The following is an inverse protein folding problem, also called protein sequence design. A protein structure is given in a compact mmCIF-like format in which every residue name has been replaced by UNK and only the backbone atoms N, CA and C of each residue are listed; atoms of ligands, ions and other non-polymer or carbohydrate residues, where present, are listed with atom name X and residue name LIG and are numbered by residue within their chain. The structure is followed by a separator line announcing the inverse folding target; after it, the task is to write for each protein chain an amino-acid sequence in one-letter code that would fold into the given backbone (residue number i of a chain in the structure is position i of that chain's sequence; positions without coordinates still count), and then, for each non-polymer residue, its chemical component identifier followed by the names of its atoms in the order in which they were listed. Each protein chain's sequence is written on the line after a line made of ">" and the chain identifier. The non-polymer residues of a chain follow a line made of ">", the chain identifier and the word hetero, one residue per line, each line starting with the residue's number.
data_IF_900492867977
#
_entry.id   IF_900492867977
#
_cell.length_a   1.000
_cell.length_b   1.000
_cell.length_c   1.000
_cell.angle_alpha   90.00
_cell.angle_beta   90.00
_cell.angle_gamma   90.00
#
_symmetry.space_group_name_H-M   'P 1'
#
loop_
_entity.id
_entity.type
_entity.pdbx_description
1 polymer ?
#
# COMPACT_ATOMS: atom_id res chain seq x y z
N UNK A 1 -21.73 23.96 9.17
CA UNK A 1 -21.72 25.25 9.10
C UNK A 1 -19.74 25.28 8.96
N UNK A 2 -18.96 24.32 9.64
CA UNK A 2 -17.76 24.87 9.61
C UNK A 2 -17.41 24.28 8.47
N UNK A 3 -17.41 23.60 7.66
CA UNK A 3 -16.92 23.72 5.84
C UNK A 3 -17.02 25.13 5.14
N UNK A 4 -17.55 26.14 5.45
CA UNK A 4 -18.17 27.35 4.76
C UNK A 4 -17.09 28.06 5.82
N UNK A 5 -17.04 28.05 6.89
CA UNK A 5 -16.34 29.11 7.55
C UNK A 5 -14.54 28.77 7.34
N UNK A 6 -13.92 26.86 7.32
CA UNK A 6 -12.80 27.18 6.66
C UNK A 6 -12.49 27.41 5.37
N UNK A 7 -13.48 27.73 4.37
CA UNK A 7 -13.35 27.95 2.78
C UNK A 7 -13.08 29.68 3.37
N UNK A 8 -13.63 30.57 3.88
CA UNK A 8 -13.39 31.78 4.19
C UNK A 8 -12.67 32.07 4.67
N UNK A 9 -12.32 31.46 5.65
CA UNK A 9 -10.86 31.74 6.24
C UNK A 9 -9.69 30.68 5.21
N UNK A 10 -9.89 29.94 4.48
CA UNK A 10 -8.76 29.61 3.66
C UNK A 10 -8.70 31.01 2.32
N UNK A 11 -9.34 31.97 2.30
CA UNK A 11 -9.33 32.53 1.25
C UNK A 11 -8.64 34.21 2.18
N UNK A 12 -8.76 34.26 3.27
CA UNK A 12 -8.25 35.26 3.83
C UNK A 12 -6.80 34.97 4.82
N UNK A 13 -6.10 33.81 5.14
CA UNK A 13 -5.07 34.22 5.77
C UNK A 13 -3.81 33.56 5.05
N UNK A 14 -2.70 34.20 5.50
CA UNK A 14 -1.70 33.73 4.90
C UNK A 14 -0.85 32.45 5.44
N UNK A 15 -1.26 31.38 4.63
CA UNK A 15 -0.34 30.03 5.18
C UNK A 15 0.99 30.10 5.73
N UNK A 16 1.37 29.29 6.99
CA UNK A 16 2.43 29.11 7.61
C UNK A 16 2.76 27.93 6.40
N UNK A 17 4.11 27.49 6.12
CA UNK A 17 4.95 26.40 6.09
C UNK A 17 4.70 25.44 7.28
N UNK A 18 5.17 24.47 7.34
CA UNK A 18 5.62 23.20 8.87
C UNK A 18 6.60 24.45 9.44
N UNK A 19 6.41 24.23 10.89
CA UNK A 19 7.17 25.44 11.69
C UNK A 19 9.07 24.57 11.64
N UNK A 20 9.76 25.37 11.79
CA UNK A 20 11.33 25.45 11.99
C UNK A 20 11.37 24.40 13.25
N UNK A 21 11.75 23.25 13.60
CA UNK A 21 12.55 22.46 14.38
C UNK A 21 12.46 22.83 15.89
N UNK A 22 12.27 23.83 16.22
CA UNK A 22 11.68 24.43 17.69
C UNK A 22 11.15 24.93 18.01
N UNK A 23 10.27 25.20 16.91
CA UNK A 23 9.02 25.50 17.30
C UNK A 23 8.19 24.51 18.48
N UNK A 24 7.55 25.51 19.08
CA UNK A 24 6.75 25.41 20.80
C UNK A 24 5.53 24.38 20.47
N UNK A 25 5.42 23.26 21.03
CA UNK A 25 3.88 22.81 20.98
C UNK A 25 3.98 21.35 19.90
N UNK A 26 5.18 21.22 19.42
CA UNK A 26 5.46 19.67 18.51
C UNK A 26 5.18 19.01 19.20
N UNK A 27 5.75 18.72 20.31
CA UNK A 27 5.83 17.63 21.18
C UNK A 27 5.58 17.66 22.38
N UNK A 28 4.13 18.56 22.08
CA UNK A 28 3.24 18.11 23.77
C UNK A 28 2.84 16.70 24.00
N UNK A 29 2.40 16.71 25.51
CA UNK A 29 2.35 15.53 26.46
C UNK A 29 1.30 14.82 25.37
N UNK A 30 0.16 15.26 24.76
CA UNK A 30 -0.52 14.53 24.23
C UNK A 30 0.19 13.85 22.81
N UNK A 31 0.78 14.69 22.40
CA UNK A 31 1.79 14.39 20.94
C UNK A 31 2.41 12.90 21.01
N UNK A 32 3.34 13.46 22.31
CA UNK A 32 4.10 12.69 22.90
C UNK A 32 3.66 10.79 23.24
N UNK A 33 2.52 11.52 23.85
CA UNK A 33 1.76 9.76 23.94
C UNK A 33 1.25 9.09 23.29
N UNK A 34 0.70 9.89 21.97
CA UNK A 34 0.32 9.35 20.68
C UNK A 34 1.52 8.13 19.89
N UNK A 35 2.80 9.62 19.97
CA UNK A 35 3.79 8.24 19.06
C UNK A 35 3.99 7.44 19.78
N UNK A 36 4.64 7.15 21.46
CA UNK A 36 4.92 6.16 22.26
C UNK A 36 3.88 4.70 22.03
N UNK A 37 2.51 5.07 21.75
CA UNK A 37 1.48 4.30 21.35
C UNK A 37 1.63 3.63 19.89
N UNK A 38 1.68 4.55 18.70
CA UNK A 38 1.49 3.96 17.49
C UNK A 38 3.58 3.48 17.38
N UNK A 39 4.32 3.66 18.45
CA UNK A 39 5.59 2.84 18.08
C UNK A 39 5.46 1.58 18.85
N UNK A 40 5.01 1.56 19.64
CA UNK A 40 4.60 -0.06 20.35
C UNK A 40 3.26 -0.32 19.60
N UNK A 41 2.53 -0.11 19.17
CA UNK A 41 1.54 -1.20 17.81
C UNK A 41 2.68 -1.71 16.59
N UNK A 42 3.27 -0.11 16.19
CA UNK A 42 3.87 -0.52 15.20
C UNK A 42 4.88 -1.82 15.07
N UNK A 43 5.90 -1.36 16.53
CA UNK A 43 7.08 -2.60 17.08
C UNK A 43 6.02 -4.11 17.04
N UNK A 44 4.82 -4.10 17.48
CA UNK A 44 4.04 -5.32 17.63
C UNK A 44 3.60 -6.00 16.27
N UNK A 45 3.27 -4.93 15.35
CA UNK A 45 3.24 -5.53 13.71
C UNK A 45 4.40 -6.15 13.03
N UNK A 46 5.21 -5.31 13.47
CA UNK A 46 7.13 -5.53 12.69
C UNK A 46 7.15 -6.97 12.69
N UNK A 47 7.05 -7.04 14.16
CA UNK A 47 7.42 -8.54 15.13
C UNK A 47 6.65 -9.59 14.40
N UNK A 48 5.51 -9.39 14.50
CA UNK A 48 4.53 -10.29 14.12
C UNK A 48 4.72 -10.39 12.74
N UNK A 49 5.31 -10.08 11.82
CA UNK A 49 6.14 -9.95 10.39
C UNK A 49 7.20 -10.20 10.22
N UNK A 50 8.35 -10.02 10.80
CA UNK A 50 9.36 -10.72 10.19
C UNK A 50 9.68 -12.45 11.22
N UNK A 51 8.67 -12.54 12.17
CA UNK A 51 8.83 -14.14 11.89
C UNK A 51 7.78 -14.60 11.22
N UNK A 52 7.26 -14.30 10.13
CA UNK A 52 6.03 -15.17 9.57
C UNK A 52 7.46 -15.57 8.38
N UNK A 53 7.43 -17.02 8.68
CA UNK A 53 7.66 -17.49 6.99
C UNK A 53 7.65 -17.18 6.03
N UNK A 54 5.93 -16.78 5.76
CA UNK A 54 5.19 -15.96 4.33
C UNK A 54 5.87 -14.62 3.95
N UNK A 55 6.44 -14.08 5.36
CA UNK A 55 6.83 -12.72 5.15
C UNK A 55 6.76 -12.17 3.41
N UNK A 56 7.63 -13.05 3.27
CA UNK A 56 8.60 -12.43 1.68
C UNK A 56 7.21 -12.77 0.73
N UNK A 57 6.03 -13.20 0.64
CA UNK A 57 5.13 -13.81 -0.29
C UNK A 57 3.99 -12.68 -0.08
N UNK A 58 3.89 -12.30 1.46
CA UNK A 58 3.02 -11.53 1.72
C UNK A 58 2.89 -10.18 1.89
N UNK A 59 4.39 -9.71 1.77
CA UNK A 59 3.97 -8.35 1.39
C UNK A 59 4.07 -7.76 0.08
N UNK A 60 4.23 -8.16 -1.00
CA UNK A 60 3.44 -7.85 -2.30
C UNK A 60 2.46 -7.61 -2.74
N UNK A 61 1.34 -8.85 -1.89
CA UNK A 61 0.10 -8.89 -1.51
C UNK A 61 -0.44 -7.63 -1.01
N UNK A 62 -0.26 -7.81 0.42
CA UNK A 62 -0.26 -6.18 1.15
C UNK A 62 0.02 -4.87 0.18
N UNK A 63 1.05 -4.92 -0.63
CA UNK A 63 1.35 -3.62 -1.37
C UNK A 63 0.26 -3.46 -2.53
N UNK A 64 -0.23 -4.54 -2.74
CA UNK A 64 -1.62 -4.56 -4.06
C UNK A 64 -2.79 -3.91 -3.66
N UNK A 65 -3.04 -4.71 -2.14
CA UNK A 65 -4.48 -3.94 -1.07
C UNK A 65 -3.78 -2.26 -1.29
N UNK A 66 -2.61 -1.87 -0.67
CA UNK A 66 -2.51 -0.50 -0.45
C UNK A 66 -2.89 0.36 -1.43
N UNK A 67 -1.91 -0.11 -2.53
CA UNK A 67 -1.93 0.44 -3.95
C UNK A 67 -3.79 0.48 -4.44
N UNK A 68 -4.56 -0.35 -4.31
CA UNK A 68 -5.98 -0.30 -4.55
C UNK A 68 -6.43 0.47 -3.51
N UNK A 69 -6.39 0.62 -2.38
CA UNK A 69 -6.90 1.30 -1.47
C UNK A 69 -6.72 3.08 -1.83
N UNK A 70 -5.27 3.20 -2.46
CA UNK A 70 -4.72 4.48 -2.40
C UNK A 70 -5.38 5.25 -4.03
N UNK A 71 -5.71 4.23 -5.02
CA UNK A 71 -6.29 4.41 -6.01
C UNK A 71 -7.36 4.59 -5.66
N UNK A 72 -8.67 3.84 -5.20
CA UNK A 72 -9.98 4.07 -4.42
C UNK A 72 -9.90 5.48 -3.95
N UNK A 73 -9.09 5.60 -3.10
CA UNK A 73 -9.12 7.57 -2.33
C UNK A 73 -8.96 8.21 -3.26
N UNK A 74 -8.51 8.29 -4.36
CA UNK A 74 -8.52 8.93 -5.85
C UNK A 74 -10.03 8.98 -6.17
N UNK A 75 -11.01 8.10 -6.14
CA UNK A 75 -12.51 8.20 -6.97
C UNK A 75 -11.54 6.61 -7.86
N UNK A 76 -11.07 6.16 -8.29
CA UNK A 76 -10.86 5.02 -9.23
C UNK A 76 -11.49 4.07 -8.97
N UNK A 77 -11.91 3.13 -9.51
CA UNK A 77 -12.21 1.42 -9.30
C UNK A 77 -11.09 1.05 -10.33
N UNK A 78 -10.59 0.10 -9.09
CA UNK A 78 -9.83 -0.76 -9.61
C UNK A 78 -10.04 -2.18 -8.66
N UNK A 79 -9.76 -3.47 -9.40
CA UNK A 79 -10.38 -5.09 -9.20
C UNK A 79 -8.96 -5.62 -9.34
N UNK A 80 -8.20 -5.97 -8.43
CA UNK A 80 -6.76 -6.94 -7.71
C UNK A 80 -6.82 -8.37 -8.58
N UNK A 81 -8.18 -8.64 -8.74
CA UNK A 81 -8.56 -9.70 -9.74
C UNK A 81 -8.17 -9.50 -10.93
N UNK A 82 -8.54 -8.31 -11.53
CA UNK A 82 -8.37 -8.04 -13.14
C UNK A 82 -6.76 -7.74 -13.12
N UNK A 83 -6.15 -6.97 -11.85
CA UNK A 83 -4.98 -6.79 -12.19
C UNK A 83 -3.80 -8.12 -11.98
N UNK A 84 -4.12 -8.91 -11.03
CA UNK A 84 -3.66 -10.27 -11.43
C UNK A 84 -3.41 -11.01 -12.42
N UNK A 85 -4.79 -11.21 -13.11
CA UNK A 85 -5.10 -11.70 -14.44
C UNK A 85 -4.31 -10.61 -15.54
N UNK A 86 -4.87 -9.70 -15.32
CA UNK A 86 -3.63 -8.53 -16.52
C UNK A 86 -1.83 -8.87 -16.45
N UNK A 87 -1.42 -9.42 -15.51
CA UNK A 87 -0.02 -9.67 -14.90
C UNK A 87 0.19 -10.53 -15.80
N UNK A 88 -0.63 -11.95 -16.21
CA UNK A 88 -0.83 -13.35 -16.79
C UNK A 88 -1.06 -13.00 -18.27
N UNK A 89 -2.35 -12.61 -18.78
CA UNK A 89 -2.68 -12.42 -19.82
C UNK A 89 -2.07 -11.10 -20.84
N UNK A 90 -0.90 -10.33 -20.21
CA UNK A 90 -0.52 -9.09 -20.80
C UNK A 90 -1.79 -8.32 -21.62
N UNK A 91 -3.13 -8.03 -21.18
CA UNK A 91 -3.76 -7.32 -21.49
C UNK A 91 -3.75 -6.34 -20.60
N UNK A 92 -3.10 -5.06 -20.82
CA UNK A 92 -2.50 -3.92 -20.07
C UNK A 92 -3.55 -2.78 -20.81
N UNK A 93 -4.35 -3.17 -21.37
CA UNK A 93 -5.47 -2.33 -21.51
C UNK A 93 -6.36 -0.84 -20.89
N UNK A 94 -6.47 -1.66 -19.70
CA UNK A 94 -6.95 -0.95 -18.71
C UNK A 94 -5.26 -0.04 -17.97
N UNK A 95 -5.03 1.04 -18.12
CA UNK A 95 -4.38 2.06 -17.70
C UNK A 95 -4.30 2.05 -15.89
N UNK A 96 -5.34 1.88 -15.31
CA UNK A 96 -5.99 1.97 -13.77
C UNK A 96 -5.04 0.51 -13.29
N UNK A 97 -5.26 -0.53 -13.74
CA UNK A 97 -4.34 -1.81 -13.31
C UNK A 97 -2.96 -1.49 -13.27
N UNK A 98 -2.29 -0.69 -14.49
CA UNK A 98 -0.79 -0.61 -14.61
C UNK A 98 -0.52 0.43 -13.01
N UNK A 99 -1.32 1.27 -12.80
CA UNK A 99 -1.33 1.96 -11.71
C UNK A 99 -0.86 1.38 -10.43
N UNK A 100 -1.80 0.14 -9.80
CA UNK A 100 -1.28 -0.62 -8.63
C UNK A 100 -0.10 -0.91 -9.20
N UNK A 101 0.66 -1.89 -10.41
CA UNK A 101 2.36 -1.98 -10.15
C UNK A 101 3.13 -0.86 -10.13
N UNK A 102 2.74 0.26 -10.36
CA UNK A 102 3.85 1.73 -10.22
C UNK A 102 3.86 1.56 -8.57
N UNK A 103 2.61 1.67 -8.28
CA UNK A 103 2.60 2.11 -7.07
C UNK A 103 3.25 0.97 -6.59
N UNK A 104 2.94 -0.21 -6.11
CA UNK A 104 3.97 -1.37 -5.93
C UNK A 104 5.54 -1.07 -6.35
N UNK A 105 5.57 -0.81 -7.32
CA UNK A 105 7.39 -0.56 -8.01
C UNK A 105 7.92 0.75 -7.26
N UNK A 106 7.13 1.80 -7.30
CA UNK A 106 7.60 3.11 -6.39
C UNK A 106 8.19 2.56 -5.36
N UNK A 107 7.35 1.82 -4.45
CA UNK A 107 7.20 1.45 -2.94
C UNK A 107 8.89 0.63 -2.54
N UNK A 108 8.82 -0.66 -3.34
CA UNK A 108 9.85 -1.23 -3.07
C UNK A 108 11.37 -1.01 -4.21
N UNK A 109 11.28 -0.08 -5.06
CA UNK A 109 12.33 0.14 -5.31
C UNK A 109 13.21 1.83 -5.02
N UNK A 110 12.51 2.41 -4.14
CA UNK A 110 12.84 3.22 -3.50
C UNK A 110 13.30 3.12 -1.83
N UNK A 111 12.80 1.70 -1.31
CA UNK A 111 12.67 1.52 -0.03
C UNK A 111 13.88 1.33 0.83
N UNK A 112 14.69 0.99 -0.24
CA UNK A 112 16.42 0.66 0.02
C UNK A 112 16.85 1.90 0.08
N UNK A 113 16.39 3.01 -0.34
CA UNK A 113 17.45 4.49 -0.44
C UNK A 113 16.73 4.82 1.09
N UNK A 114 15.24 4.95 1.12
CA UNK A 114 14.76 5.37 2.05
C UNK A 114 15.44 4.69 3.53
N UNK A 115 15.59 3.42 3.21
CA UNK A 115 16.07 2.80 5.17
C UNK A 115 17.28 3.05 5.32
N UNK A 116 18.23 3.90 4.61
CA UNK A 116 19.49 4.14 4.79
C UNK A 116 20.05 5.91 4.68
N UNK A 117 18.70 6.22 5.19
CA UNK A 117 18.46 8.15 4.66
C UNK A 117 17.41 9.01 5.22
N UNK A 118 17.68 10.18 5.01
CA UNK A 118 16.48 11.03 5.06
C UNK A 118 15.98 10.90 3.63
N UNK A 119 14.33 11.35 3.21
CA UNK A 119 13.73 11.15 2.43
C UNK A 119 14.33 12.99 1.49
N UNK A 120 14.65 12.43 0.37
CA UNK A 120 15.15 13.50 -0.61
C UNK A 120 14.43 13.81 -1.56
N UNK A 121 14.98 15.00 -2.41
CA UNK A 121 14.26 15.54 -3.94
C UNK A 121 14.56 14.06 -4.94
N UNK A 122 15.73 13.78 -5.34
CA UNK A 122 15.86 12.38 -5.69
C UNK A 122 14.70 11.05 -5.42
N UNK A 123 14.38 10.81 -4.05
CA UNK A 123 13.55 10.30 -4.08
C UNK A 123 12.42 10.33 -4.67
N UNK A 124 11.44 11.78 -4.44
CA UNK A 124 10.71 11.93 -4.92
C UNK A 124 10.52 11.91 -6.65
N UNK A 125 11.70 12.18 -7.37
CA UNK A 125 12.20 11.75 -8.74
C UNK A 125 12.17 10.29 -8.59
N UNK A 126 12.55 9.53 -7.91
CA UNK A 126 12.56 8.04 -7.97
C UNK A 126 11.18 7.54 -8.11
N UNK A 127 10.39 8.01 -7.33
CA UNK A 127 8.49 7.45 -7.16
C UNK A 127 8.18 7.94 -8.52
N UNK A 128 8.35 9.34 -8.67
CA UNK A 128 7.80 9.88 -10.21
C UNK A 128 8.23 9.22 -11.13
N UNK A 129 9.12 8.62 -11.50
CA UNK A 129 9.42 8.07 -12.48
C UNK A 129 8.89 6.42 -12.88
N UNK A 130 8.18 6.09 -11.28
CA UNK A 130 7.69 4.60 -11.43
C UNK A 130 6.28 4.95 -11.87
N UNK A 131 5.98 6.23 -12.54
CA UNK A 131 4.38 6.35 -13.07
C UNK A 131 4.44 6.98 -14.55
N UNK A 132 5.51 6.09 -15.59
CA UNK A 132 5.97 6.99 -16.75
C UNK A 132 4.67 7.09 -17.53
N UNK A 133 3.46 6.79 -17.57
CA UNK A 133 2.06 6.93 -18.46
C UNK A 133 1.60 8.42 -17.83
N UNK A 134 1.66 8.41 -16.43
CA UNK A 134 1.02 9.53 -15.36
C UNK A 134 1.03 10.98 -15.96
N UNK A 135 2.53 11.12 -16.79
CA UNK A 135 3.04 12.43 -17.28
C UNK A 135 3.45 13.05 -16.01
N UNK A 136 3.62 13.25 -14.82
CA UNK A 136 3.98 13.64 -13.58
C UNK A 136 5.27 14.16 -13.83
N UNK A 137 4.93 15.68 -13.39
CA UNK A 137 6.10 16.76 -14.09
C UNK A 137 5.79 17.52 -12.87
N UNK A 138 7.27 18.34 -12.65
CA UNK A 138 7.20 19.61 -11.61
C UNK A 138 6.48 20.37 -12.12
N UNK A 139 5.43 21.21 -11.39
CA UNK A 139 4.84 21.81 -11.52
C UNK A 139 5.76 23.01 -12.16
N UNK A 140 4.71 23.69 -13.46
CA UNK A 140 5.14 24.90 -14.07
C UNK A 140 4.01 26.37 -13.65
N UNK A 141 2.86 25.83 -13.59
CA UNK A 141 1.76 27.16 -13.11
C UNK A 141 1.00 26.75 -12.03
N UNK A 142 0.44 27.53 -11.76
CA UNK A 142 -0.55 27.26 -10.25
C UNK A 142 -1.66 26.19 -10.60
N UNK A 143 -1.43 25.51 -9.22
CA UNK A 143 -2.67 23.99 -9.42
C UNK A 143 -3.91 24.56 -9.23
N UNK A 144 -4.66 24.26 -9.79
CA UNK A 144 -5.64 23.71 -10.80
C UNK A 144 -6.86 22.63 -9.77
N UNK A 145 -5.98 22.22 -9.11
CA UNK A 145 -6.87 20.75 -8.32
C UNK A 145 -7.69 20.92 -7.23
N UNK A 146 -8.71 20.80 -6.95
CA UNK A 146 -9.80 21.55 -5.81
C UNK A 146 -9.00 21.13 -4.19
N UNK A 147 -8.62 20.34 -4.15
CA UNK A 147 -7.92 20.14 -2.71
C UNK A 147 -6.97 20.51 -2.68
N UNK A 148 -6.40 20.87 -3.85
CA UNK A 148 -4.64 21.85 -3.37
C UNK A 148 -4.92 23.27 -3.54
N UNK A 149 -5.96 24.14 -4.31
CA UNK A 149 -6.92 25.22 -4.52
C UNK A 149 -7.12 25.63 -2.40
N UNK A 150 -7.43 24.69 -1.91
CA UNK A 150 -7.80 24.88 -0.41
C UNK A 150 -6.67 24.90 0.09
N UNK A 151 -5.31 24.41 -0.42
CA UNK A 151 -4.10 24.26 0.69
C UNK A 151 -3.57 25.54 0.53
N UNK A 152 -3.14 26.10 -0.83
CA UNK A 152 -2.69 27.52 -1.78
C UNK A 152 -2.70 27.95 -2.93
N UNK A 153 -3.70 28.60 -3.09
CA UNK A 153 -3.86 29.11 -4.59
C UNK A 153 -2.56 30.05 -5.07
N UNK A 154 -2.30 30.24 -4.24
CA UNK A 154 -1.12 32.12 -5.06
C UNK A 154 0.16 31.71 -4.41
N UNK A 155 0.82 30.72 -3.85
CA UNK A 155 1.99 30.92 -3.03
C UNK A 155 2.92 30.45 -3.35
N UNK A 156 2.45 29.61 -4.86
CA UNK A 156 4.17 29.25 -5.23
C UNK A 156 3.51 29.37 -6.76
N UNK A 157 3.82 30.31 -7.71
CA UNK A 157 3.64 31.02 -8.86
C UNK A 157 4.15 30.23 -10.18
N UNK A 158 5.26 29.55 -9.78
CA UNK A 158 6.30 29.39 -10.64
C UNK A 158 7.35 28.50 -10.45
N UNK A 159 7.38 27.48 -11.47
CA UNK A 159 8.25 26.21 -11.47
C UNK A 159 9.92 26.48 -10.45
N UNK A 160 10.21 28.38 -10.26
CA UNK A 160 11.59 28.60 -9.71
C UNK A 160 11.01 28.84 -8.59
N UNK A 161 9.79 29.10 -8.03
CA UNK A 161 9.46 29.23 -6.63
C UNK A 161 9.20 27.92 -6.11
N UNK A 162 8.91 26.86 -6.48
CA UNK A 162 8.77 25.48 -6.44
C UNK A 162 9.98 24.93 -5.97
N UNK A 163 11.23 25.01 -6.83
CA UNK A 163 11.92 25.08 -7.11
C UNK A 163 12.81 25.13 -5.64
N UNK A 164 12.89 26.20 -5.38
CA UNK A 164 13.30 26.96 -4.14
C UNK A 164 12.76 26.66 -2.55
N UNK A 165 11.29 25.84 -3.00
CA UNK A 165 11.28 25.78 -1.62
C UNK A 165 10.79 24.01 -1.55
N UNK A 166 11.14 23.15 -2.58
CA UNK A 166 11.82 21.82 -2.24
C UNK A 166 13.04 22.23 -1.85
N UNK A 167 13.74 22.70 -2.28
CA UNK A 167 15.71 22.73 -1.43
C UNK A 167 15.38 22.99 -0.04
N UNK A 168 14.43 24.02 0.51
CA UNK A 168 13.76 24.33 1.35
C UNK A 168 13.34 23.01 2.47
N UNK A 169 12.32 22.13 1.86
CA UNK A 169 11.65 21.25 2.31
C UNK A 169 13.01 20.46 2.63
N UNK A 170 13.55 20.31 1.60
CA UNK A 170 14.62 19.13 2.02
C UNK A 170 15.62 19.11 2.63
N UNK A 171 16.01 20.71 2.91
CA UNK A 171 17.02 20.91 4.60
C UNK A 171 15.94 20.60 5.46
N UNK A 172 15.02 21.03 5.73
CA UNK A 172 14.13 21.11 6.87
C UNK A 172 14.01 19.25 7.16
N UNK A 173 13.99 18.53 6.05
CA UNK A 173 13.64 16.76 6.44
C UNK A 173 15.23 16.47 7.03
N UNK A 174 16.29 17.08 6.63
CA UNK A 174 17.57 16.79 7.51
C UNK A 174 17.76 17.69 8.43
N UNK A 175 17.70 18.70 8.74
CA UNK A 175 17.52 19.62 10.26
C UNK A 175 16.74 18.67 11.08
N UNK A 176 15.54 18.44 10.93
CA UNK A 176 14.44 17.83 12.25
C UNK A 176 15.26 16.16 12.91
N UNK A 177 16.41 16.42 12.98
CA UNK A 177 16.79 15.40 13.62
C UNK A 177 16.54 15.23 15.62
N UNK A 178 15.95 16.45 15.89
CA UNK A 178 15.78 16.34 17.24
C UNK A 178 14.13 15.82 17.87
N UNK A 179 13.83 15.85 16.77
CA UNK A 179 12.00 15.30 17.25
C UNK A 179 11.84 13.85 17.51
N UNK A 180 10.72 13.68 18.01
CA UNK A 180 10.43 12.57 17.97
C UNK A 180 10.34 11.86 16.15
N UNK A 181 10.96 10.70 15.92
CA UNK A 181 10.79 10.22 14.12
C UNK A 181 9.01 10.28 13.82
N UNK A 182 8.58 9.85 14.75
CA UNK A 182 6.89 10.16 13.69
C UNK A 182 6.71 11.11 13.67
N UNK A 183 6.95 12.53 14.14
CA UNK A 183 6.33 13.67 14.50
C UNK A 183 7.49 14.27 13.28
N UNK A 184 9.03 13.95 13.02
CA UNK A 184 9.38 14.59 11.82
C UNK A 184 9.03 13.90 10.54
N UNK A 185 8.61 12.88 10.34
CA UNK A 185 8.25 12.08 9.23
C UNK A 185 6.72 12.82 9.09
N UNK A 186 5.86 12.84 9.86
CA UNK A 186 4.37 13.78 9.62
C UNK A 186 4.43 15.14 9.19
N UNK A 187 5.38 16.00 9.50
CA UNK A 187 6.03 17.53 9.63
C UNK A 187 6.65 17.28 7.87
N UNK A 188 7.48 16.82 7.86
CA UNK A 188 7.97 16.60 5.98
C UNK A 188 7.11 16.26 5.54
N UNK A 189 6.15 15.19 5.66
CA UNK A 189 4.73 14.72 4.62
C UNK A 189 3.98 15.91 4.78
N UNK A 190 3.42 16.37 5.64
CA UNK A 190 3.21 17.83 5.58
C UNK A 190 3.54 18.96 4.90
N UNK A 191 4.56 19.28 4.58
CA UNK A 191 5.24 20.13 4.36
C UNK A 191 5.34 19.95 2.49
N UNK A 192 5.75 18.95 2.17
CA UNK A 192 5.71 18.34 0.79
C UNK A 192 4.75 18.60 -0.05
N UNK A 193 3.38 17.73 1.09
CA UNK A 193 2.26 18.36 0.58
C UNK A 193 1.21 19.64 0.70
N UNK A 194 2.26 20.40 0.91
CA UNK A 194 1.67 22.17 1.40
C UNK A 194 2.35 22.79 0.15
N UNK A 195 3.36 22.23 0.10
CA UNK A 195 4.18 22.65 -1.76
C UNK A 195 3.64 22.52 -2.81
N UNK A 196 2.98 21.03 -2.67
CA UNK A 196 2.05 20.59 -3.68
C UNK A 196 3.30 20.85 -5.06
N UNK A 197 4.32 20.12 -5.42
CA UNK A 197 5.42 20.30 -6.23
C UNK A 197 5.26 19.91 -7.79
N UNK A 198 4.02 18.88 -7.90
CA UNK A 198 4.31 18.23 -8.71
C UNK A 198 2.91 19.06 -9.60
N UNK A 199 2.63 18.68 -10.98
CA UNK A 199 1.88 19.04 -11.99
C UNK A 199 0.20 18.26 -11.72
N UNK A 200 0.77 16.69 -11.26
CA UNK A 200 -0.61 15.97 -10.94
C UNK A 200 -0.56 14.96 -9.72
N UNK A 201 -0.78 14.41 -9.44
CA UNK A 201 -1.22 13.24 -8.41
C UNK A 201 -0.26 13.09 -6.62
N UNK A 202 -0.14 14.83 -6.07
CA UNK A 202 0.73 15.27 -5.45
C UNK A 202 0.01 13.96 -4.31
N UNK A 203 -1.01 13.70 -4.12
CA UNK A 203 -1.61 13.31 -2.51
C UNK A 203 -0.88 12.09 -3.19
N UNK A 204 -1.01 11.17 -3.93
CA UNK A 204 -0.23 9.89 -3.85
C UNK A 204 1.30 9.87 -3.79
N UNK A 205 2.03 10.40 -4.48
CA UNK A 205 3.04 10.80 -4.19
C UNK A 205 3.57 11.09 -2.90
N UNK A 206 3.15 11.80 -2.20
CA UNK A 206 3.20 12.39 -0.58
C UNK A 206 3.15 10.92 0.53
N UNK A 207 1.68 10.39 -0.32
CA UNK A 207 1.82 8.99 0.73
C UNK A 207 2.57 7.92 0.47
N UNK A 208 2.92 7.63 -0.52
CA UNK A 208 4.35 7.37 -0.79
C UNK A 208 5.49 7.32 0.14
N UNK A 209 5.68 8.53 -0.15
CA UNK A 209 6.78 9.44 0.65
C UNK A 209 6.50 8.89 2.00
N UNK A 210 5.14 9.14 2.46
CA UNK A 210 4.94 8.35 4.00
C UNK A 210 5.39 7.50 4.30
N UNK A 211 4.69 6.72 3.39
CA UNK A 211 5.53 5.52 3.69
C UNK A 211 6.84 4.96 3.59
N UNK A 212 7.58 5.64 2.91
CA UNK A 212 9.19 5.76 2.47
C UNK A 212 9.82 6.09 4.03
N UNK A 213 9.22 7.19 4.56
CA UNK A 213 9.84 7.93 6.07
C UNK A 213 9.79 7.10 6.89
N UNK A 214 8.24 6.37 7.23
CA UNK A 214 8.06 5.16 7.56
C UNK A 214 8.93 4.35 7.57
N UNK A 215 9.32 3.60 6.47
CA UNK A 215 10.55 2.63 6.48
C UNK A 215 11.74 2.78 6.81
N UNK A 216 12.48 4.32 6.18
CA UNK A 216 13.34 4.92 7.00
C UNK A 216 13.31 5.35 8.32
N UNK A 217 14.77 5.71 8.77
CA UNK A 217 14.47 5.48 10.56
C UNK A 217 14.58 4.32 11.26
N UNK A 218 14.13 3.30 10.59
CA UNK A 218 14.08 2.39 11.05
C UNK A 218 12.56 1.86 12.25
N UNK A 219 12.03 3.00 11.66
CA UNK A 219 10.16 3.16 12.29
C UNK A 219 9.55 1.79 11.74
N UNK A 220 9.73 1.25 10.58
CA UNK A 220 8.57 0.31 9.69
C UNK A 220 9.58 -0.90 8.94
N UNK A 221 10.71 -0.46 9.17
CA UNK A 221 11.61 -1.87 8.65
C UNK A 221 12.02 -3.37 9.51
N UNK A 222 11.94 -4.15 8.61
CA UNK A 222 11.67 -4.32 7.58
C UNK A 222 10.02 -4.78 6.96
N UNK A 223 9.05 -4.39 7.93
CA UNK A 223 7.80 -4.31 7.80
C UNK A 223 6.98 -3.96 6.29
N UNK A 224 6.49 -4.60 5.89
CA UNK A 224 5.73 -4.28 4.55
C UNK A 224 4.75 -2.86 4.74
N UNK A 225 4.70 -2.33 3.77
CA UNK A 225 3.42 -1.00 3.90
C UNK A 225 2.20 -1.16 4.80
N UNK A 226 2.02 -0.06 5.14
CA UNK A 226 0.96 0.00 6.31
C UNK A 226 -0.30 0.26 5.21
N UNK A 227 -1.36 0.03 5.36
CA UNK A 227 -3.05 -0.06 5.16
C UNK A 227 -3.03 1.77 5.11
N UNK A 228 -2.26 2.77 4.89
CA UNK A 228 -3.14 4.50 4.62
C UNK A 228 -3.95 4.56 4.05
N UNK A 229 -3.85 4.09 3.19
CA UNK A 229 -4.96 4.68 1.73
C UNK A 229 -6.69 4.45 2.68
N UNK A 230 -6.57 3.09 3.10
CA UNK A 230 -7.93 2.68 3.92
C UNK A 230 -7.93 3.74 4.98
N UNK A 231 -6.85 4.04 6.12
CA UNK A 231 -6.48 4.28 7.14
C UNK A 231 -7.52 5.90 7.11
N UNK A 232 -7.04 6.56 5.86
CA UNK A 232 -7.44 8.05 5.33
C UNK A 232 -8.95 8.15 5.07
N UNK A 233 -9.21 6.94 4.24
CA UNK A 233 -10.83 6.98 3.95
C UNK A 233 -11.51 7.47 4.67
N UNK A 234 -11.36 6.86 5.90
CA UNK A 234 -12.32 6.16 6.84
C UNK A 234 -12.36 8.05 8.11
N UNK A 235 -11.86 8.72 7.86
CA UNK A 235 -11.60 10.17 8.56
C UNK A 235 -10.99 11.62 7.09
N UNK A 236 -11.88 11.10 5.85
CA UNK A 236 -10.91 11.87 5.04
C UNK A 236 -11.25 13.86 5.19
N UNK A 237 -12.59 14.05 5.56
CA UNK A 237 -12.64 14.93 5.95
C UNK A 237 -12.02 15.83 7.09
N UNK A 238 -11.93 15.37 8.14
CA UNK A 238 -10.96 15.26 9.33
C UNK A 238 -9.42 16.06 9.14
N UNK A 239 -9.22 14.82 8.11
CA UNK A 239 -7.99 14.95 7.76
C UNK A 239 -7.74 16.49 7.25
N UNK A 240 -8.27 17.16 6.37
CA UNK A 240 -8.51 18.46 5.53
C UNK A 240 -8.49 19.56 6.74
N UNK A 241 -9.34 19.85 7.27
CA UNK A 241 -9.68 20.70 8.47
C UNK A 241 -8.42 20.59 9.40
N UNK A 242 -8.18 19.98 9.89
CA UNK A 242 -6.72 19.92 10.85
C UNK A 242 -5.63 20.14 10.17
N UNK A 243 -5.53 19.77 8.64
CA UNK A 243 -4.32 20.43 8.33
C UNK A 243 -3.95 21.70 7.43
N UNK A 244 -5.30 22.31 8.10
CA UNK A 244 -5.83 23.18 6.85
C UNK A 244 -5.58 24.77 8.66
N UNK A 245 -6.03 23.57 10.10
CA UNK A 245 -5.60 24.77 11.20
C UNK A 245 -4.04 24.95 11.42
N UNK A 246 -3.55 24.01 11.16
CA UNK A 246 -1.97 23.36 11.87
C UNK A 246 -1.57 24.85 10.72
N UNK A 247 -1.54 24.74 9.88
CA UNK A 247 -0.78 25.56 8.36
C UNK A 247 -1.85 27.32 8.77
N UNK A 248 -2.87 27.53 9.26
CA UNK A 248 -2.90 28.80 9.51
C UNK A 248 -2.93 29.88 10.93
N UNK A 249 -2.94 28.46 11.89
CA UNK A 249 -2.59 28.91 13.32
C UNK A 249 -1.47 28.66 14.08
N UNK A 250 -0.49 27.80 13.42
CA UNK A 250 0.48 27.22 13.70
C UNK A 250 0.62 26.32 15.12
N UNK A 251 -0.74 25.93 15.17
CA UNK A 251 -0.69 25.12 15.87
C UNK A 251 -1.36 23.59 15.51
N UNK A 252 0.08 23.09 15.54
CA UNK A 252 0.58 21.55 15.01
C UNK A 252 -0.37 20.83 15.86
N UNK A 253 -0.24 20.33 17.00
CA UNK A 253 -0.99 19.62 18.05
C UNK A 253 -1.75 19.00 17.42
N UNK A 254 -3.10 19.14 16.66
CA UNK A 254 -4.18 18.56 16.22
C UNK A 254 -4.08 17.92 15.02
N UNK A 255 -3.49 18.11 14.11
CA UNK A 255 -2.91 17.81 12.88
C UNK A 255 -1.77 16.19 13.36
N UNK A 256 -0.93 16.54 14.10
CA UNK A 256 -0.03 15.26 14.57
C UNK A 256 -1.22 14.49 15.27
N UNK A 257 -1.71 14.97 16.50
CA UNK A 257 -2.83 13.49 16.78
C UNK A 257 -3.92 13.23 15.98
N UNK A 258 -4.74 13.60 14.75
CA UNK A 258 -5.12 13.03 13.55
C UNK A 258 -4.32 12.26 13.12
N UNK A 259 -3.56 12.49 12.65
CA UNK A 259 -2.31 11.49 11.82
C UNK A 259 -1.90 10.05 12.43
N UNK A 260 -1.13 10.72 13.81
CA UNK A 260 -0.94 9.32 14.58
C UNK A 260 -2.11 8.59 15.21
N UNK A 261 -2.87 9.18 15.18
CA UNK A 261 -4.41 8.26 15.36
C UNK A 261 -4.51 7.53 14.12
N UNK A 262 -4.39 8.14 12.91
CA UNK A 262 -4.65 7.68 11.26
C UNK A 262 -3.70 6.32 10.92
N UNK A 263 -2.45 6.65 11.42
CA UNK A 263 -1.22 5.58 11.69
C UNK A 263 -1.69 4.42 12.39
N UNK A 264 -1.92 4.65 13.97
CA UNK A 264 -2.69 3.58 14.71
C UNK A 264 -3.35 2.56 14.15
N UNK A 265 -4.28 3.35 13.10
CA UNK A 265 -5.94 2.79 12.47
C UNK A 265 -4.85 1.49 11.52
N UNK A 266 -3.92 2.77 10.41
CA UNK A 266 -3.30 1.55 9.30
C UNK A 266 -2.81 0.84 10.03
N UNK A 267 -1.81 0.69 11.38
CA UNK A 267 -1.30 -0.42 11.76
C UNK A 267 -1.93 -1.70 12.31
N UNK A 268 -3.01 -1.29 12.90
CA UNK A 268 -4.17 -2.35 13.07
C UNK A 268 -4.77 -2.86 11.74
N UNK A 269 -5.37 -2.20 10.60
CA UNK A 269 -5.41 -2.79 9.41
C UNK A 269 -4.58 -3.28 8.69
N UNK A 270 -3.51 -3.13 8.97
CA UNK A 270 -2.50 -4.23 8.36
C UNK A 270 -2.16 -5.45 9.50
N UNK A 271 -2.39 -5.00 10.64
CA UNK A 271 -2.21 -6.50 11.00
C UNK A 271 -3.30 -7.41 10.69
N UNK A 272 -4.82 -6.97 10.35
CA UNK A 272 -5.65 -7.76 10.29
C UNK A 272 -5.58 -8.68 9.39
N UNK A 273 -5.49 -7.37 7.92
CA UNK A 273 -4.63 -8.26 6.47
C UNK A 273 -4.14 -9.53 6.64
N UNK A 274 -2.49 -9.29 7.52
CA UNK A 274 -1.56 -10.14 7.62
C UNK A 274 -2.30 -11.63 8.38
N UNK A 275 -2.68 -11.49 9.42
CA UNK A 275 -3.24 -12.32 10.24
C UNK A 275 -4.73 -13.48 9.43
N UNK A 276 -5.33 -12.72 8.42
CA UNK A 276 -6.48 -13.13 7.33
C UNK A 276 -5.22 -13.93 6.45
N UNK A 277 -4.34 -13.53 5.72
CA UNK A 277 -3.29 -13.96 5.05
C UNK A 277 -2.94 -15.20 5.40
N UNK A 278 -2.29 -15.34 7.03
CA UNK A 278 -1.21 -16.69 7.40
C UNK A 278 -2.92 -17.58 7.61
N UNK A 279 -4.34 -17.15 8.19
CA UNK A 279 -4.99 -17.90 8.43
C UNK A 279 -5.77 -18.66 7.58
N UNK A 280 -5.90 -18.14 5.85
CA UNK A 280 -6.59 -18.37 4.48
C UNK A 280 -5.42 -19.49 4.15
N UNK A 281 -3.66 -19.15 4.24
CA UNK A 281 -2.62 -20.25 3.98
C UNK A 281 -2.66 -21.81 5.05
N UNK A 282 -2.65 -21.34 6.49
CA UNK A 282 -3.05 -22.56 7.44
C UNK A 282 -3.95 -23.14 6.98
N UNK A 283 -5.15 -22.71 6.96
CA UNK A 283 -6.38 -23.59 6.33
C UNK A 283 -6.34 -24.33 4.79
N UNK A 284 -5.74 -23.49 4.07
CA UNK A 284 -5.82 -24.34 2.72
C UNK A 284 -4.35 -25.27 2.71
N UNK A 285 -3.45 -25.28 3.61
CA UNK A 285 -2.57 -26.45 4.32
C UNK A 285 -3.28 -27.43 4.83
N UNK A 286 -4.34 -27.48 5.48
CA UNK A 286 -4.58 -28.31 6.43
C UNK A 286 -6.17 -28.83 5.63
N UNK A 287 -6.62 -28.26 4.84
CA UNK A 287 -7.56 -28.92 3.60
C UNK A 287 -6.94 -29.47 2.60
N UNK A 288 -5.77 -29.45 2.18
CA UNK A 288 -4.91 -30.24 1.36
C UNK A 288 -4.32 -31.65 2.38
N UNK A 289 -4.45 -31.45 3.39
CA UNK A 289 -3.75 -32.91 4.03
C UNK A 289 -4.62 -33.54 4.35
N UNK A 290 -6.23 -32.72 4.51
CA UNK A 290 -7.66 -33.57 5.03
C UNK A 290 -7.89 -34.08 3.51
N UNK A 291 -7.71 -33.60 2.18
CA UNK A 291 -8.00 -34.05 0.96
C UNK A 291 -7.10 -35.41 0.34
N UNK A 292 -6.20 -35.91 1.21
CA UNK A 292 -4.74 -36.63 0.45
C UNK A 292 -3.78 -35.78 -0.53
N UNK A 293 -4.05 -34.42 -0.66
CA UNK A 293 -3.61 -33.99 -1.68
C UNK A 293 -2.29 -33.21 -0.77
N UNK A 294 -1.20 -34.06 0.27
CA UNK A 294 -0.67 -33.38 1.21
C UNK A 294 0.16 -32.71 0.95
N UNK A 295 0.86 -33.81 -0.23
CA UNK A 295 1.96 -33.25 -1.50
C UNK A 295 1.81 -31.85 -2.10
N UNK A 296 0.97 -31.51 -2.68
CA UNK A 296 0.81 -30.34 -3.25
C UNK A 296 0.47 -28.88 -2.44
N UNK A 297 0.85 -28.89 -0.95
CA UNK A 297 1.00 -28.08 0.37
C UNK A 297 2.68 -27.68 -0.23
N UNK A 298 3.37 -28.52 -0.66
CA UNK A 298 4.83 -27.55 -1.06
C UNK A 298 4.52 -26.25 -1.63
N UNK A 299 3.54 -26.02 -2.73
CA UNK A 299 3.22 -25.41 -3.70
C UNK A 299 2.90 -23.97 -3.55
N UNK A 300 2.31 -24.04 -2.40
CA UNK A 300 1.28 -23.13 -1.52
C UNK A 300 2.12 -21.81 -1.43
N UNK A 301 3.33 -21.35 -1.21
CA UNK A 301 3.82 -20.34 -1.39
C UNK A 301 4.13 -19.46 -2.36
N UNK A 302 4.08 -20.49 -3.65
CA UNK A 302 4.05 -20.05 -5.06
C UNK A 302 2.71 -19.18 -5.42
N UNK A 303 1.99 -20.45 -5.13
CA UNK A 303 0.16 -19.93 -5.05
C UNK A 303 0.15 -18.59 -4.65
N UNK A 304 0.54 -18.46 -3.31
CA UNK A 304 0.37 -17.39 -2.48
C UNK A 304 0.99 -16.30 -3.42
N UNK A 305 2.01 -16.55 -3.73
CA UNK A 305 3.32 -15.27 -4.15
C UNK A 305 2.32 -14.84 -5.65
N UNK A 306 1.73 -15.74 -6.47
CA UNK A 306 1.17 -15.65 -7.63
C UNK A 306 0.22 -15.67 -8.02
N UNK A 307 -1.05 -14.97 -6.78
CA UNK A 307 -2.54 -15.48 -6.60
C UNK A 307 -3.10 -15.64 -8.37
N UNK A 308 -2.38 -15.23 -9.75
CA UNK A 308 -2.52 -15.99 -10.73
C UNK A 308 -1.46 -16.77 -11.47
N UNK A 309 -1.97 -17.76 -12.27
CA UNK A 309 -0.78 -18.40 -13.30
C UNK A 309 -1.13 -19.43 -14.09
N UNK A 310 -0.43 -19.08 -15.65
CA UNK A 310 -0.34 -20.24 -16.28
C UNK A 310 0.22 -21.43 -16.01
N UNK A 311 -0.24 -22.34 -16.43
CA UNK A 311 1.00 -23.83 -16.49
C UNK A 311 2.10 -23.84 -17.03
N UNK A 312 2.99 -22.90 -17.70
CA UNK A 312 4.01 -22.71 -18.30
C UNK A 312 4.67 -21.57 -17.50
N UNK A 313 4.60 -21.06 -16.59
CA UNK A 313 4.95 -19.82 -15.51
C UNK A 313 5.07 -21.14 -14.49
N UNK A 314 4.16 -21.82 -14.10
CA UNK A 314 4.55 -22.72 -13.02
C UNK A 314 5.24 -23.20 -13.14
N UNK A 315 5.75 -24.08 -14.28
CA UNK A 315 6.71 -25.18 -14.62
C UNK A 315 7.91 -24.29 -14.91
N UNK A 316 7.75 -23.25 -15.16
CA UNK A 316 9.39 -22.81 -14.84
C UNK A 316 9.74 -22.37 -13.25
N UNK A 317 8.72 -21.78 -12.60
CA UNK A 317 9.39 -21.42 -11.30
C UNK A 317 9.44 -23.20 -10.31
N UNK A 318 8.74 -23.79 -10.69
CA UNK A 318 9.30 -25.23 -9.85
C UNK A 318 10.76 -25.87 -10.57
N UNK A 319 10.93 -25.38 -11.70
CA UNK A 319 11.80 -26.33 -12.59
C UNK A 319 11.10 -27.93 -12.97
N UNK A 320 10.10 -27.94 -13.18
CA UNK A 320 9.26 -28.83 -13.00
C UNK A 320 9.05 -29.49 -14.54
N UNK A 321 7.91 -30.61 -15.35
CA UNK A 321 7.83 -31.07 -16.35
C UNK A 321 6.40 -30.18 -16.81
N UNK A 322 6.33 -29.56 -17.57
CA UNK A 322 4.99 -28.76 -17.81
C UNK A 322 3.49 -29.89 -17.76
N UNK A 323 3.94 -30.76 -17.85
CA UNK A 323 2.86 -31.97 -17.98
C UNK A 323 2.69 -32.24 -16.12
N UNK A 324 3.61 -32.18 -15.32
CA UNK A 324 3.51 -32.36 -13.68
C UNK A 324 3.32 -30.76 -13.17
N UNK A 325 3.01 -29.68 -14.08
CA UNK A 325 2.85 -28.50 -13.57
C UNK A 325 1.30 -28.41 -13.65
N UNK A 326 0.95 -28.57 -14.97
CA UNK A 326 -0.56 -28.74 -15.28
C UNK A 326 -1.42 -29.89 -14.37
N UNK A 327 -0.92 -30.99 -13.97
CA UNK A 327 -1.84 -31.91 -13.08
C UNK A 327 -1.90 -31.50 -11.70
N UNK A 328 -0.97 -30.88 -11.11
CA UNK A 328 -0.36 -30.09 -9.69
C UNK A 328 -1.86 -29.18 -9.78
N UNK A 329 -1.71 -28.67 -10.94
CA UNK A 329 -3.16 -26.92 -11.25
C UNK A 329 -4.20 -27.37 -11.49
N UNK A 330 -4.50 -28.37 -12.05
CA UNK A 330 -5.99 -29.11 -12.00
C UNK A 330 -6.62 -29.55 -10.88
N UNK A 331 -5.66 -30.73 -10.39
CA UNK A 331 -5.80 -31.37 -8.85
C UNK A 331 -6.05 -29.78 -7.70
N UNK A 332 -5.77 -28.58 -7.31
CA UNK A 332 -6.28 -27.70 -6.62
C UNK A 332 -7.48 -26.78 -6.92
N UNK A 333 -7.70 -27.05 -8.45
CA UNK A 333 -8.75 -26.61 -9.22
C UNK A 333 -10.04 -27.51 -8.84
N UNK A 334 -9.47 -28.64 -8.95
CA UNK A 334 -10.61 -30.01 -8.72
C UNK A 334 -11.17 -29.83 -7.13
N UNK A 335 -10.04 -29.07 -6.20
CA UNK A 335 -9.99 -29.42 -4.60
C UNK A 335 -10.63 -27.64 -4.37
N UNK A 336 -11.45 -27.32 -5.08
CA UNK A 336 -11.84 -26.13 -5.32
C UNK A 336 -10.76 -24.49 -4.56
N UNK A 337 -9.60 -24.92 -4.51
CA UNK A 337 -8.37 -23.88 -4.47
C UNK A 337 -8.31 -22.75 -5.67
N UNK A 338 -8.29 -22.94 -6.75
CA UNK A 338 -7.99 -22.53 -7.91
C UNK A 338 -9.16 -22.31 -9.03
N UNK A 339 -9.38 -21.65 -9.48
CA UNK A 339 -10.43 -21.05 -10.31
C UNK A 339 -9.66 -21.24 -11.66
N UNK A 340 -10.35 -21.90 -12.44
CA UNK A 340 -10.02 -21.83 -13.87
C UNK A 340 -10.39 -21.27 -14.85
N UNK A 341 -9.69 -20.73 -15.77
CA UNK A 341 -10.41 -19.19 -16.78
C UNK A 341 -9.47 -20.17 -18.44
N UNK A 342 -10.53 -20.35 -19.18
CA UNK A 342 -9.71 -20.25 -20.66
C UNK A 342 -9.26 -19.11 -21.18
N UNK A 343 -7.86 -18.92 -21.45
CA UNK A 343 -7.51 -18.16 -22.58
C UNK A 343 -6.82 -18.49 -23.98
N UNK A 344 -7.83 -18.59 -24.84
CA UNK A 344 -7.68 -19.11 -26.11
C UNK A 344 -7.09 -20.49 -26.07
N UNK A 345 -5.55 -21.11 -26.26
CA UNK A 345 -4.99 -22.03 -25.88
C UNK A 345 -4.39 -22.55 -25.08
N UNK A 346 -4.08 -21.43 -23.37
CA UNK A 346 -3.88 -21.24 -22.56
C UNK A 346 -4.99 -21.56 -21.36
N UNK A 347 -4.54 -22.14 -20.38
CA UNK A 347 -5.28 -22.32 -18.94
C UNK A 347 -4.60 -21.32 -18.00
N UNK A 348 -5.60 -19.97 -17.30
CA UNK A 348 -5.23 -19.30 -16.51
C UNK A 348 -5.59 -20.08 -15.01
N UNK A 349 -5.15 -19.99 -14.22
CA UNK A 349 -5.38 -20.73 -12.57
C UNK A 349 -5.38 -19.26 -11.92
N UNK A 350 -6.53 -19.20 -10.92
CA UNK A 350 -6.30 -18.33 -10.11
C UNK A 350 -6.75 -19.06 -8.89
N UNK A 351 -6.35 -18.02 -7.50
CA UNK A 351 -6.47 -18.38 -6.10
C UNK A 351 -7.88 -17.63 -5.58
N UNK A 352 -9.01 -18.28 -5.69
CA UNK A 352 -10.44 -17.61 -5.63
C UNK A 352 -10.69 -16.95 -4.18
N UNK A 353 -10.25 -17.49 -3.16
CA UNK A 353 -10.49 -16.96 -1.79
C UNK A 353 -9.15 -15.61 -1.63
N UNK A 354 -8.27 -16.06 -1.82
CA UNK A 354 -6.94 -14.97 -1.85
C UNK A 354 -7.23 -14.19 -2.53
N UNK A 355 -7.95 -14.23 -3.78
CA UNK A 355 -8.20 -12.66 -4.83
C UNK A 355 -9.92 -12.11 -3.50
N UNK A 356 -10.47 -12.93 -3.19
CA UNK A 356 -11.90 -12.61 -2.07
C UNK A 356 -11.23 -11.99 -0.83
N UNK A 357 -10.02 -12.49 -0.39
CA UNK A 357 -9.70 -11.87 0.96
C UNK A 357 -9.00 -10.15 0.68
N UNK A 358 -8.03 -10.34 -0.52
CA UNK A 358 -7.76 -9.29 -0.79
C UNK A 358 -8.40 -8.26 -1.49
N UNK A 359 -9.46 -8.17 -1.85
CA UNK A 359 -10.63 -7.33 -2.13
C UNK A 359 -11.26 -6.94 -1.39
N UNK A 360 -12.08 -8.12 -0.54
CA UNK A 360 -12.84 -7.66 0.78
C UNK A 360 -12.31 -6.32 2.04
N UNK A 361 -13.09 -6.06 2.08
CA UNK A 361 -13.31 -4.39 2.78
C UNK A 361 -12.89 -4.91 4.86
N UNK A 362 -13.05 -6.09 4.91
CA UNK A 362 -13.12 -6.66 6.04
C UNK A 362 -12.14 -7.59 6.01
N UNK A 363 -11.20 -8.25 5.02
CA UNK A 363 -10.16 -9.05 5.17
C UNK A 363 -10.62 -10.25 5.14
N UNK A 364 -11.83 -10.72 5.05
CA UNK A 364 -12.80 -11.78 4.90
C UNK A 364 -12.72 -12.66 3.78
N UNK A 365 -13.03 -14.07 3.69
CA UNK A 365 -13.05 -15.33 2.61
C UNK A 365 -14.52 -16.31 3.06
N UNK A 366 -14.22 -16.74 1.68
CA UNK A 366 -15.10 -17.77 1.76
C UNK A 366 -14.79 -18.69 2.58
N UNK A 367 -15.15 -19.89 3.01
CA UNK A 367 -14.83 -21.07 4.03
C UNK A 367 -14.47 -21.90 2.58
N UNK A 368 -13.52 -22.95 2.85
CA UNK A 368 -12.95 -23.92 2.52
C UNK A 368 -14.23 -25.16 2.56
N UNK A 369 -14.53 -25.91 1.24
CA UNK A 369 -15.16 -27.18 1.52
C UNK A 369 -15.10 -27.87 2.83
N UNK A 370 -16.78 -28.08 3.74
CA UNK A 370 -15.97 -28.71 5.41
C UNK A 370 -16.01 -30.12 4.59
N UNK A 371 -16.37 -30.92 3.90
CA UNK A 371 -16.14 -32.46 3.00
C UNK A 371 -16.40 -32.12 1.75
N UNK A 372 -15.28 -32.85 1.24
CA UNK A 372 -15.39 -33.48 -0.29
C UNK A 372 -17.03 -34.36 -0.49
N UNK A 373 -17.55 -34.10 -1.53
CA UNK A 373 -18.82 -34.68 -1.89
C UNK A 373 -17.66 -36.29 -2.48
N UNK A 374 -18.10 -37.43 -1.26
CA UNK A 374 -17.33 -38.01 -1.97
C UNK A 374 -17.93 -38.74 -2.99
N UNK A 375 -18.41 -38.30 -3.91
CA UNK A 375 -18.71 -38.94 -5.07
C UNK A 375 -17.83 -38.05 -6.06
N UNK A 376 -17.42 -37.52 -5.84
CA UNK A 376 -16.38 -36.52 -6.77
C UNK A 376 -14.91 -37.61 -6.17
N UNK A 377 -14.11 -38.26 -6.79
CA UNK A 377 -13.31 -39.24 -6.92
C UNK A 377 -12.06 -37.85 -7.40
N UNK A 378 -11.28 -37.25 -5.98
CA UNK A 378 -10.14 -36.21 -5.98
C UNK A 378 -8.92 -36.58 -6.38
N UNK A 379 -8.81 -38.42 -6.87
CA UNK A 379 -7.82 -38.80 -7.59
C UNK A 379 -8.06 -40.36 -7.88
N UNK A 380 -8.23 -40.29 -9.41
CA UNK A 380 -8.04 -41.55 -9.59
C UNK A 380 -6.89 -41.73 -9.79
N UNK A 381 -5.77 -42.39 -8.94
CA UNK A 381 -4.73 -43.35 -9.17
C UNK A 381 -4.52 -43.92 -11.00
N UNK A 382 -3.80 -43.20 -11.73
CA UNK A 382 -4.34 -43.87 -12.83
C UNK A 382 -3.11 -45.44 -12.51
N UNK A 383 -3.99 -46.20 -13.23
CA UNK A 383 -3.54 -47.48 -13.31
C UNK A 383 -2.88 -47.00 -14.19
N UNK A 384 -1.14 -47.94 -14.00
CA UNK A 384 -0.28 -48.29 -14.89
C UNK A 384 -0.45 -48.88 -16.36
N UNK A 385 -0.97 -48.05 -17.46
CA UNK A 385 -1.22 -48.71 -18.60
C UNK A 385 -0.14 -49.71 -18.82
N UNK A 386 -0.68 -51.42 -19.28
CA UNK A 386 -0.08 -51.93 -19.58
C UNK A 386 0.64 -51.28 -21.13
#
# INVERSE_FOLDING_TARGET
>A
MHFQEIRRAAAQGTISLPPPANSEGLEDLAVLKSCLKVIRELSGFRYAFAKDAMAETFAPLMASVEAKNELERQGLKVSLKSYFLSLILKDLENPDILLIDNYINALFNSANEAANGPITVQTVVNVVNSFPQDGINWRENPQTDEEQILLQPDTFPDSKAVQVELARWEKYSKELRDLDPLVHALLTNLYFMAISPLNRHNGRVTQILLQLSLMGQNINSPAPCLMLGRALMTNAHFGIEERLYGLRTRQWSPYLQYMLKTLSKAILLSGELLASLQRLYAQTEAYLKMIGLASHAAFLPVIFKHPACRTGEFSSIFTTRRQVASHILNDLARAGILERVEDGRDRVFYHTRLIELLESENYSFSPLPASIDPFVPLYQKGTPGR
#
